data_IF_678787626257
#
_entry.id   IF_678787626257
#
_cell.length_a   1.000
_cell.length_b   1.000
_cell.length_c   1.000
_cell.angle_alpha   90.00
_cell.angle_beta   90.00
_cell.angle_gamma   90.00
#
_symmetry.space_group_name_H-M   'P 1'
#
loop_
_entity.id
_entity.type
_entity.pdbx_description
1 polymer ?
#
# COMPACT_ATOMS: atom_id res chain seq x y z
N UNK A 1 5.66 -20.32 13.39
CA UNK A 1 6.19 -19.09 13.30
C UNK A 1 6.95 -19.33 12.43
N UNK A 2 6.74 -18.29 10.83
CA UNK A 2 8.05 -18.19 10.04
C UNK A 2 8.41 -16.76 10.11
N UNK A 3 9.84 -16.64 9.89
CA UNK A 3 10.87 -15.97 9.97
C UNK A 3 11.52 -15.53 8.60
N UNK A 4 11.72 -14.09 8.06
CA UNK A 4 12.44 -13.90 7.18
C UNK A 4 11.57 -12.87 5.86
N UNK A 5 12.29 -12.59 4.90
CA UNK A 5 11.81 -11.87 4.04
C UNK A 5 11.13 -10.91 4.16
N UNK A 6 10.18 -10.40 3.88
CA UNK A 6 9.67 -8.40 4.52
C UNK A 6 8.50 -8.92 5.25
N UNK A 7 8.84 -9.74 6.15
CA UNK A 7 7.84 -9.71 7.34
C UNK A 7 7.31 -11.38 7.65
N UNK A 8 7.58 -11.16 9.37
CA UNK A 8 7.56 -11.85 10.08
C UNK A 8 6.12 -12.71 10.38
N UNK A 9 5.54 -13.65 10.58
CA UNK A 9 4.29 -14.04 11.24
C UNK A 9 4.26 -15.77 11.90
N UNK A 10 3.38 -15.40 12.80
CA UNK A 10 2.96 -16.53 13.89
C UNK A 10 1.63 -17.07 13.10
N UNK A 11 1.17 -18.42 13.30
CA UNK A 11 -0.06 -18.83 13.10
C UNK A 11 -0.38 -19.59 14.42
N UNK A 12 -1.15 -19.44 15.02
CA UNK A 12 -1.46 -19.58 16.62
C UNK A 12 -3.12 -20.74 16.99
N UNK A 13 -2.75 -21.89 17.13
CA UNK A 13 -3.92 -22.39 17.45
C UNK A 13 -4.27 -22.69 18.57
N UNK A 14 -5.69 -23.22 19.60
CA UNK A 14 -5.93 -23.56 20.45
C UNK A 14 -6.31 -22.36 21.52
N UNK A 15 -6.36 -22.56 23.04
CA UNK A 15 -6.59 -21.51 23.78
C UNK A 15 -5.61 -20.55 23.42
N UNK A 16 -5.79 -19.58 23.04
CA UNK A 16 -5.46 -17.95 22.57
C UNK A 16 -5.65 -17.02 23.45
N UNK A 17 -4.58 -16.79 24.49
CA UNK A 17 -4.90 -14.92 25.09
C UNK A 17 -3.92 -14.24 24.47
N UNK A 18 -5.11 -12.89 23.90
CA UNK A 18 -4.12 -12.00 23.65
C UNK A 18 -4.25 -10.95 24.27
N UNK A 19 -3.04 -10.81 25.67
CA UNK A 19 -2.38 -9.40 26.09
C UNK A 19 -2.42 -8.20 25.74
N UNK A 20 -3.05 -7.29 25.44
CA UNK A 20 -2.53 -5.95 25.20
C UNK A 20 -1.42 -5.13 26.03
N UNK A 21 -1.43 -5.61 27.69
CA UNK A 21 -1.18 -4.54 28.38
C UNK A 21 0.63 -5.08 28.30
N UNK A 22 0.58 -6.30 28.20
CA UNK A 22 1.97 -7.04 27.99
C UNK A 22 2.44 -7.14 27.31
N UNK A 23 1.70 -6.64 25.82
CA UNK A 23 2.26 -6.78 24.55
C UNK A 23 2.36 -8.92 23.98
N UNK A 24 1.82 -9.50 24.86
CA UNK A 24 2.08 -10.99 24.89
C UNK A 24 0.58 -11.90 24.55
N UNK A 25 1.25 -12.56 23.17
CA UNK A 25 -0.20 -13.63 22.74
C UNK A 25 0.31 -15.24 23.31
N UNK A 26 -0.35 -15.66 24.39
CA UNK A 26 0.10 -16.56 25.26
C UNK A 26 -1.13 -17.50 24.40
N UNK A 27 -0.31 -19.03 24.34
CA UNK A 27 -0.58 -20.28 23.88
C UNK A 27 -1.11 -21.27 24.80
N UNK A 28 -2.19 -21.81 25.47
CA UNK A 28 -2.73 -22.15 25.91
C UNK A 28 -2.23 -23.66 25.98
N UNK A 29 -1.41 -24.50 26.28
CA UNK A 29 -1.22 -25.80 26.23
C UNK A 29 -1.88 -26.68 27.30
N UNK A 30 -2.48 -27.77 27.71
CA UNK A 30 -3.15 -28.62 28.35
C UNK A 30 -1.97 -29.77 28.11
N UNK A 31 -0.69 -30.63 29.23
CA UNK A 31 0.20 -31.43 29.36
C UNK A 31 -0.21 -32.49 29.64
N UNK A 32 -1.08 -33.07 28.47
CA UNK A 32 -1.44 -34.38 28.12
C UNK A 32 -0.97 -34.89 27.41
N UNK A 33 0.31 -34.09 26.85
CA UNK A 33 1.24 -35.30 25.38
C UNK A 33 2.88 -35.34 25.57
N UNK A 34 3.79 -35.70 25.84
CA UNK A 34 4.81 -35.80 26.00
C UNK A 34 5.76 -34.53 24.72
N UNK A 35 5.00 -33.89 24.13
CA UNK A 35 5.34 -32.49 23.31
C UNK A 35 5.49 -31.59 24.18
N UNK A 36 4.83 -31.49 25.37
CA UNK A 36 4.68 -30.38 26.35
C UNK A 36 5.81 -30.03 26.91
N UNK A 37 6.71 -30.98 26.94
CA UNK A 37 8.20 -31.01 28.01
C UNK A 37 9.11 -30.37 26.96
N UNK A 38 8.56 -30.67 25.87
CA UNK A 38 10.02 -30.19 24.62
C UNK A 38 9.63 -28.73 23.98
N UNK A 39 8.36 -28.37 24.45
CA UNK A 39 7.86 -27.25 24.03
C UNK A 39 7.86 -25.72 25.18
N UNK A 40 7.55 -26.28 26.42
CA UNK A 40 7.53 -25.44 27.73
C UNK A 40 9.03 -24.73 28.29
N UNK A 41 10.35 -25.80 27.76
CA UNK A 41 11.36 -25.59 28.13
C UNK A 41 11.99 -23.76 27.54
N UNK A 42 11.52 -23.01 27.03
CA UNK A 42 11.57 -21.77 26.51
C UNK A 42 11.76 -21.60 24.90
N UNK A 43 11.03 -21.62 24.18
CA UNK A 43 10.94 -20.56 22.83
C UNK A 43 9.47 -19.52 22.95
N UNK A 44 10.69 -18.35 23.30
CA UNK A 44 9.71 -17.08 23.94
C UNK A 44 10.19 -16.59 22.26
N UNK A 45 9.10 -16.42 21.46
CA UNK A 45 9.08 -15.41 20.14
C UNK A 45 8.52 -13.78 19.98
N UNK A 46 9.69 -13.23 19.90
CA UNK A 46 9.13 -12.18 19.55
C UNK A 46 9.14 -11.43 18.05
N UNK A 47 8.07 -11.08 17.62
CA UNK A 47 7.76 -10.77 16.53
C UNK A 47 7.10 -8.93 16.25
N UNK A 48 7.69 -8.02 15.69
CA UNK A 48 6.74 -6.64 15.52
C UNK A 48 6.29 -6.70 14.20
N UNK A 49 4.79 -6.95 14.19
CA UNK A 49 3.67 -7.62 13.48
C UNK A 49 3.63 -6.42 12.04
N UNK A 50 4.66 -5.67 11.51
CA UNK A 50 4.72 -5.12 10.76
C UNK A 50 5.63 -5.57 9.58
N UNK A 51 5.16 -5.50 8.14
CA UNK A 51 5.89 -5.99 7.07
C UNK A 51 7.10 -4.97 6.56
N UNK A 52 7.99 -5.26 7.20
CA UNK A 52 9.04 -3.72 6.80
C UNK A 52 10.68 -4.62 7.18
N UNK A 53 10.51 -5.84 7.45
CA UNK A 53 11.61 -6.08 8.09
C UNK A 53 13.45 -6.03 7.17
N UNK A 54 14.06 -5.72 7.63
CA UNK A 54 15.12 -4.78 7.18
C UNK A 54 15.17 -3.14 7.36
N UNK A 55 14.08 -2.82 7.31
CA UNK A 55 14.14 -1.28 7.40
C UNK A 55 13.93 -0.98 9.03
N UNK A 56 15.44 -0.19 9.30
CA UNK A 56 15.25 0.03 11.01
C UNK A 56 14.79 1.06 10.87
N UNK A 57 14.62 1.71 10.49
CA UNK A 57 13.85 3.07 10.73
C UNK A 57 12.02 2.58 10.92
N UNK A 58 11.70 2.20 9.81
CA UNK A 58 10.34 1.52 10.59
C UNK A 58 9.90 0.78 11.32
N UNK A 59 10.99 -0.65 11.43
CA UNK A 59 10.66 -1.42 12.28
C UNK A 59 11.27 -0.88 13.98
N UNK A 60 11.95 0.23 14.06
CA UNK A 60 12.20 0.92 15.14
C UNK A 60 11.18 1.77 16.19
N UNK A 61 9.79 1.82 14.99
CA UNK A 61 8.60 2.19 15.37
C UNK A 61 7.47 1.15 15.75
N UNK A 62 7.54 0.36 15.51
CA UNK A 62 6.84 -1.16 15.89
C UNK A 62 6.79 -1.43 16.90
N UNK A 63 5.44 -1.49 17.89
CA UNK A 63 5.79 -2.56 18.80
C UNK A 63 6.19 -3.95 18.61
N UNK A 64 6.91 -4.53 19.67
CA UNK A 64 7.34 -6.29 19.58
C UNK A 64 6.17 -6.41 20.46
N UNK A 65 5.96 -7.72 20.27
CA UNK A 65 4.97 -8.79 20.59
C UNK A 65 5.60 -10.24 21.22
N UNK A 66 5.25 -10.48 21.74
CA UNK A 66 6.08 -11.42 22.81
C UNK A 66 5.32 -12.75 22.13
N UNK A 67 5.12 -13.92 21.70
CA UNK A 67 4.59 -15.60 21.87
C UNK A 67 5.15 -16.27 22.46
N UNK A 68 3.91 -16.58 23.76
CA UNK A 68 4.36 -17.86 24.78
C UNK A 68 4.01 -18.73 24.82
N UNK A 69 4.02 -20.16 25.08
CA UNK A 69 3.37 -21.14 24.88
C UNK A 69 3.47 -21.49 26.69
N UNK A 70 2.57 -21.64 26.85
CA UNK A 70 2.37 -21.92 28.56
C UNK A 70 1.05 -22.89 29.20
N UNK A 71 1.26 -23.55 30.24
CA UNK A 71 0.51 -24.16 30.85
C UNK A 71 -0.68 -23.50 31.21
N UNK A 72 -1.75 -24.56 31.67
CA UNK A 72 -3.23 -23.51 31.92
C UNK A 72 -2.98 -22.72 33.48
N UNK A 73 -2.48 -23.30 34.31
CA UNK A 73 -1.96 -22.92 35.45
C UNK A 73 -0.68 -22.18 35.60
N UNK A 74 0.23 -21.70 34.41
CA UNK A 74 0.90 -20.24 34.30
C UNK A 74 0.36 -19.29 35.23
N UNK A 75 1.50 -18.96 36.32
CA UNK A 75 1.69 -17.91 36.47
C UNK A 75 1.59 -16.67 35.81
N UNK A 76 0.76 -15.59 36.32
CA UNK A 76 0.58 -14.56 35.21
C UNK A 76 -0.34 -14.56 33.92
N UNK A 77 -0.60 -16.19 33.37
CA UNK A 77 -1.56 -16.10 32.78
C UNK A 77 -2.49 -15.12 32.65
N UNK A 78 -3.15 -14.53 32.01
CA UNK A 78 -4.52 -13.54 31.83
C UNK A 78 -5.34 -13.69 31.91
N UNK A 79 -6.84 -13.89 32.59
CA UNK A 79 -7.69 -14.19 32.54
C UNK A 79 -8.68 -13.64 30.98
N UNK A 80 -9.56 -14.60 30.40
CA UNK A 80 -10.12 -13.96 29.37
C UNK A 80 -11.35 -12.93 29.90
N UNK A 81 -11.62 -11.57 29.65
CA UNK A 81 -12.45 -10.63 29.54
C UNK A 81 -13.07 -10.34 28.61
N UNK A 82 -12.58 -10.83 27.11
CA UNK A 82 -13.50 -11.08 26.17
C UNK A 82 -13.71 -12.62 25.31
N UNK A 83 -14.44 -13.30 24.90
CA UNK A 83 -14.48 -14.55 24.05
C UNK A 83 -14.88 -14.25 23.18
N UNK A 84 -13.71 -14.66 22.24
CA UNK A 84 -14.55 -14.57 20.46
C UNK A 84 -14.87 -16.13 19.80
N UNK A 85 -15.36 -16.38 19.38
CA UNK A 85 -15.92 -17.77 18.43
C UNK A 85 -14.55 -17.93 17.21
N UNK A 86 -14.44 -16.50 16.37
CA UNK A 86 -13.89 -16.80 15.37
C UNK A 86 -12.30 -16.05 15.22
N UNK A 87 -11.49 -16.92 14.56
CA UNK A 87 -9.85 -16.04 14.53
C UNK A 87 -10.01 -14.72 14.82
N UNK A 88 -8.47 -14.46 14.98
CA UNK A 88 -8.42 -12.71 14.88
C UNK A 88 -6.98 -12.88 14.04
N UNK A 89 -6.92 -11.49 13.99
CA UNK A 89 -5.61 -11.03 12.83
C UNK A 89 -4.79 -10.22 13.73
N UNK A 90 -3.67 -10.24 13.97
CA UNK A 90 -3.30 -9.24 15.02
C UNK A 90 -1.71 -8.40 14.18
N UNK A 91 -2.05 -7.19 13.93
CA UNK A 91 -1.23 -6.25 13.11
C UNK A 91 -0.93 -4.92 12.98
N UNK A 92 0.47 -4.69 13.09
CA UNK A 92 0.57 -3.08 13.13
C UNK A 92 0.18 -1.97 12.41
N UNK A 93 -0.14 -1.03 12.42
CA UNK A 93 -0.22 0.41 11.61
C UNK A 93 0.69 1.41 12.09
N UNK A 94 1.53 1.04 12.75
CA UNK A 94 2.48 2.15 12.97
C UNK A 94 3.57 2.44 11.83
N UNK A 95 4.53 2.78 12.29
CA UNK A 95 5.93 2.74 11.23
C UNK A 95 5.00 3.72 10.09
N UNK A 96 5.26 3.56 8.69
CA UNK A 96 5.03 4.26 7.64
C UNK A 96 3.41 4.24 6.64
N UNK A 97 2.82 3.86 8.03
CA UNK A 97 0.94 3.25 7.38
C UNK A 97 0.62 4.83 7.10
N UNK A 98 1.17 6.17 7.70
CA UNK A 98 0.21 7.29 7.99
C UNK A 98 0.59 8.04 6.37
N UNK A 99 1.35 7.17 5.47
CA UNK A 99 2.43 7.50 4.08
C UNK A 99 1.17 6.90 3.62
N UNK A 100 0.32 7.19 2.31
CA UNK A 100 -0.28 6.29 1.44
C UNK A 100 0.19 5.23 0.18
N UNK A 101 1.30 5.39 -0.12
CA UNK A 101 2.00 4.71 -0.76
C UNK A 101 2.11 3.30 0.23
N UNK A 102 2.68 3.22 1.69
CA UNK A 102 3.07 2.79 2.20
C UNK A 102 2.39 1.85 2.91
N UNK A 103 0.92 2.90 3.64
CA UNK A 103 -0.14 2.06 3.57
C UNK A 103 -0.70 0.90 2.78
N UNK A 104 -0.76 0.86 1.27
CA UNK A 104 -1.00 -0.25 0.34
C UNK A 104 0.23 -1.22 0.74
N UNK A 105 1.44 -0.69 0.15
CA UNK A 105 2.63 -1.45 -0.24
C UNK A 105 2.89 -2.67 0.88
N UNK A 106 3.21 -1.72 1.84
CA UNK A 106 3.67 -2.73 3.31
C UNK A 106 2.41 -3.33 3.90
N UNK A 107 1.25 -2.65 4.20
CA UNK A 107 -0.14 -3.21 5.04
C UNK A 107 -1.32 -3.88 4.09
N UNK A 108 -1.77 -3.36 3.10
CA UNK A 108 -3.29 -3.49 2.49
C UNK A 108 -2.76 -4.83 2.00
N UNK A 109 -2.16 -5.11 1.32
CA UNK A 109 -1.58 -5.64 -0.07
C UNK A 109 -1.11 -7.29 1.00
N UNK A 110 -0.33 -7.05 2.10
CA UNK A 110 -0.21 -8.28 2.57
C UNK A 110 -1.30 -8.35 3.33
N UNK A 111 -2.34 -7.73 3.98
CA UNK A 111 -3.50 -7.75 4.99
C UNK A 111 -4.52 -8.65 4.38
N UNK A 112 -5.02 -7.72 2.77
CA UNK A 112 -5.70 -8.78 1.58
C UNK A 112 -5.02 -10.89 1.42
N UNK A 113 -3.96 -10.61 1.53
CA UNK A 113 -3.45 -12.00 0.89
C UNK A 113 -3.86 -13.01 2.86
N UNK A 114 -3.50 -12.18 3.69
CA UNK A 114 -3.87 -12.91 5.19
C UNK A 114 -5.02 -13.14 5.84
N UNK A 115 -6.21 -12.16 5.08
CA UNK A 115 -7.59 -12.17 5.84
C UNK A 115 -8.30 -12.45 4.55
N UNK A 116 -8.17 -12.58 3.20
CA UNK A 116 -8.90 -13.63 2.56
C UNK A 116 -9.22 -15.05 2.50
N UNK A 117 -8.72 -15.80 2.65
CA UNK A 117 -8.63 -16.79 3.38
C UNK A 117 -9.96 -17.43 4.13
N UNK A 118 -10.10 -16.40 5.17
CA UNK A 118 -11.23 -16.53 6.27
C UNK A 118 -12.28 -15.94 5.55
N UNK A 119 -12.16 -15.40 4.59
CA UNK A 119 -14.00 -14.84 3.92
C UNK A 119 -14.66 -13.92 4.72
N UNK A 120 -14.23 -13.22 5.85
CA UNK A 120 -14.64 -12.18 6.25
C UNK A 120 -15.21 -12.53 8.03
N UNK A 121 -14.49 -13.92 7.98
CA UNK A 121 -15.03 -14.50 9.11
C UNK A 121 -13.73 -14.60 10.25
N UNK A 122 -13.10 -13.72 10.44
CA UNK A 122 -11.97 -13.48 11.54
C UNK A 122 -11.93 -11.80 12.11
N UNK A 123 -11.59 -11.28 13.12
CA UNK A 123 -11.80 -10.68 13.93
C UNK A 123 -10.07 -9.72 13.61
N UNK A 124 -10.06 -8.38 12.95
CA UNK A 124 -9.26 -7.36 12.79
C UNK A 124 -8.44 -6.80 14.29
N UNK A 125 -7.27 -7.19 14.16
CA UNK A 125 -6.70 -6.41 15.67
C UNK A 125 -5.69 -5.62 15.36
N UNK A 126 -5.63 -3.98 15.75
CA UNK A 126 -4.79 -3.26 15.57
C UNK A 126 -3.94 -2.77 16.62
N UNK A 127 -2.79 -2.57 16.32
CA UNK A 127 -2.08 -2.25 17.33
C UNK A 127 -1.03 -0.83 16.26
N UNK A 128 -0.21 0.58 16.87
CA UNK A 128 0.22 1.04 17.02
C UNK A 128 -0.94 2.39 16.11
N UNK A 129 -1.86 1.94 15.86
CA UNK A 129 -3.26 3.08 15.10
C UNK A 129 -3.58 3.89 15.45
N UNK A 130 -3.32 5.21 14.65
CA UNK A 130 -3.74 6.14 15.06
C UNK A 130 -5.21 6.18 14.85
N UNK A 131 -6.28 6.73 15.16
CA UNK A 131 -7.82 6.57 15.07
C UNK A 131 -8.68 6.83 13.74
N UNK A 132 -7.62 8.23 13.34
CA UNK A 132 -7.56 8.61 12.25
C UNK A 132 -7.16 7.73 10.79
N UNK A 133 -5.79 7.26 11.12
CA UNK A 133 -5.87 5.98 10.15
C UNK A 133 -6.55 4.96 10.07
N UNK A 134 -7.16 4.35 11.09
CA UNK A 134 -8.16 3.39 11.19
C UNK A 134 -9.40 3.77 10.30
N UNK A 135 -10.10 4.95 10.54
CA UNK A 135 -10.90 5.73 9.67
C UNK A 135 -10.86 5.92 8.35
N UNK A 136 -9.57 6.07 7.91
CA UNK A 136 -9.55 6.55 6.37
C UNK A 136 -9.69 5.05 5.78
N UNK A 137 -9.39 3.89 6.51
CA UNK A 137 -9.34 2.50 5.74
C UNK A 137 -10.68 1.98 5.91
N UNK A 138 -11.95 2.53 6.49
CA UNK A 138 -12.63 1.63 7.09
C UNK A 138 -13.88 0.87 5.56
N UNK A 139 -13.73 1.44 4.71
CA UNK A 139 -14.58 0.46 3.60
C UNK A 139 -13.40 -0.41 3.75
N UNK A 140 -12.04 -0.59 3.32
CA UNK A 140 -11.36 -1.70 3.46
C UNK A 140 -11.46 -2.94 4.58
N UNK A 141 -11.17 -2.59 5.93
CA UNK A 141 -11.87 -3.28 6.84
C UNK A 141 -12.89 -4.06 6.99
N UNK A 142 -14.20 -2.91 6.48
CA UNK A 142 -15.42 -4.01 6.34
C UNK A 142 -15.41 -4.82 5.23
N UNK A 143 -14.77 -4.48 4.22
CA UNK A 143 -14.91 -5.69 3.08
C UNK A 143 -14.17 -6.97 3.63
N UNK A 144 -12.73 -6.83 4.16
CA UNK A 144 -11.91 -7.74 4.57
C UNK A 144 -12.81 -8.70 6.04
N UNK A 145 -13.33 -8.21 6.95
CA UNK A 145 -14.13 -8.89 8.04
C UNK A 145 -15.47 -8.18 8.31
N UNK A 146 -16.63 -9.31 8.80
CA UNK A 146 -17.65 -8.67 9.18
C UNK A 146 -17.92 -7.92 10.56
N UNK A 147 -16.50 -8.31 11.57
CA UNK A 147 -16.57 -7.60 12.77
C UNK A 147 -15.81 -6.09 12.03
N UNK A 148 -15.98 -5.73 13.87
CA UNK A 148 -15.81 -4.25 13.85
C UNK A 148 -14.40 -4.61 13.92
N UNK A 149 -13.54 -3.75 13.86
CA UNK A 149 -11.84 -3.62 14.01
C UNK A 149 -11.57 -3.25 15.34
N UNK A 150 -11.33 -3.75 15.77
CA UNK A 150 -10.56 -3.84 17.25
C UNK A 150 -9.26 -2.96 17.80
N UNK A 151 -9.18 -2.02 18.26
CA UNK A 151 -7.88 -1.07 18.28
C UNK A 151 -7.49 -1.25 19.47
N UNK A 152 -6.33 -2.79 19.42
CA UNK A 152 -5.98 -3.01 20.82
C UNK A 152 -5.48 -2.22 21.81
N UNK A 153 -5.45 -1.55 21.64
CA UNK A 153 -3.90 -0.38 22.45
C UNK A 153 -5.37 0.61 23.30
N UNK A 154 -6.32 1.11 22.50
CA UNK A 154 -7.30 1.81 23.06
C UNK A 154 -7.82 1.28 24.58
N UNK A 155 -8.04 0.16 24.68
CA UNK A 155 -7.94 -0.87 25.86
C UNK A 155 -7.53 -0.34 26.99
N UNK A 156 -8.28 0.65 27.74
CA UNK A 156 -7.69 1.08 28.98
C UNK A 156 -6.89 -0.13 30.23
N UNK A 157 -6.38 1.05 30.74
CA UNK A 157 -5.32 0.04 32.07
C UNK A 157 -5.92 -0.86 32.89
N UNK A 158 -6.64 -1.88 32.47
CA UNK A 158 -6.94 -2.96 33.21
C UNK A 158 -6.61 -3.95 32.12
N UNK A 159 -5.98 -3.73 30.98
CA UNK A 159 -5.20 -5.20 30.29
C UNK A 159 -6.52 -6.28 30.05
N UNK A 160 -7.41 -5.95 29.77
CA UNK A 160 -8.22 -6.74 29.13
C UNK A 160 -8.37 -7.52 27.94
N UNK A 161 -7.60 -8.96 28.54
CA UNK A 161 -6.93 -10.01 27.41
C UNK A 161 -8.20 -10.27 26.95
N UNK A 162 -8.11 -10.49 24.75
CA UNK A 162 -8.92 -11.11 24.59
C UNK A 162 -8.65 -12.82 23.96
N UNK A 163 -9.52 -13.63 24.10
CA UNK A 163 -9.49 -14.71 23.79
C UNK A 163 -9.74 -15.47 22.95
N UNK A 164 -9.41 -16.17 21.83
CA UNK A 164 -9.71 -16.51 20.17
C UNK A 164 -9.37 -18.25 20.39
N UNK A 165 -9.95 -19.11 19.30
CA UNK A 165 -9.58 -20.63 19.30
C UNK A 165 -8.38 -20.31 18.28
N UNK A 166 -7.79 -19.23 17.59
CA UNK A 166 -7.03 -19.22 16.63
C UNK A 166 -6.47 -17.72 16.60
N UNK A 167 -5.25 -17.24 16.73
CA UNK A 167 -4.67 -15.89 16.34
C UNK A 167 -3.54 -16.09 15.46
N UNK A 168 -3.49 -15.21 13.90
CA UNK A 168 -2.65 -14.66 12.95
C UNK A 168 -1.91 -13.27 14.08
N UNK A 169 -0.76 -13.31 14.33
CA UNK A 169 0.33 -12.35 14.59
C UNK A 169 1.24 -11.99 13.30
N UNK A 170 1.09 -11.04 12.82
CA UNK A 170 1.92 -10.19 11.62
C UNK A 170 0.85 -10.81 10.24
N UNK A 171 1.86 -10.36 9.40
CA UNK A 171 0.92 -9.91 7.95
C UNK A 171 1.96 -11.52 6.96
N UNK A 172 1.17 -12.17 6.22
CA UNK A 172 1.85 -12.61 5.09
C UNK A 172 1.87 -12.10 4.02
N UNK A 173 3.61 -11.70 3.82
CA UNK A 173 4.12 -11.02 2.89
C UNK A 173 5.87 -10.83 2.49
N UNK A 174 6.38 -11.39 1.48
CA UNK A 174 7.63 -12.14 1.85
C UNK A 174 8.48 -11.27 0.47
N UNK A 175 7.99 -11.24 -0.94
CA UNK A 175 8.56 -10.55 -1.70
C UNK A 175 9.13 -8.90 -1.59
N UNK A 176 10.46 -8.51 -1.09
CA UNK A 176 10.83 -7.73 -0.99
C UNK A 176 10.25 -6.35 -1.90
N UNK A 177 9.70 -6.43 -3.11
CA UNK A 177 8.91 -6.17 -3.65
C UNK A 177 8.27 -4.93 -3.77
N UNK A 178 7.79 -3.62 -4.22
CA UNK A 178 6.33 -3.01 -3.81
C UNK A 178 5.33 -3.01 -4.70
N UNK A 179 4.42 -2.95 -4.44
CA UNK A 179 2.74 -3.11 -4.32
C UNK A 179 2.43 -4.30 -5.44
N UNK A 180 3.10 -5.79 -4.93
CA UNK A 180 3.61 -7.06 -5.43
C UNK A 180 3.02 -8.26 -4.47
N UNK A 181 2.36 -9.24 -4.93
CA UNK A 181 1.93 -10.38 -4.32
C UNK A 181 2.86 -11.37 -4.68
N UNK A 182 3.89 -12.44 -3.77
CA UNK A 182 4.57 -13.17 -4.19
C UNK A 182 3.28 -14.97 -4.61
N UNK A 183 3.12 -15.28 -5.91
CA UNK A 183 2.37 -15.65 -6.35
C UNK A 183 2.66 -17.55 -5.63
N UNK A 184 4.04 -17.54 -5.43
CA UNK A 184 4.57 -18.79 -4.74
C UNK A 184 3.90 -19.18 -3.58
N UNK A 185 4.06 -18.48 -3.05
CA UNK A 185 3.43 -18.38 -1.18
C UNK A 185 1.31 -18.56 -1.09
N UNK A 186 0.83 -17.77 -2.15
CA UNK A 186 -0.63 -17.62 -2.14
C UNK A 186 -1.20 -18.29 -3.24
N UNK A 187 -2.40 -18.15 -3.38
CA UNK A 187 -2.83 -18.22 -4.81
C UNK A 187 -3.46 -17.21 -5.60
N UNK A 188 -3.13 -15.71 -4.48
CA UNK A 188 -3.68 -14.93 -4.89
C UNK A 188 -2.61 -13.79 -5.61
N UNK A 189 -3.14 -13.06 -6.26
CA UNK A 189 -2.22 -12.02 -7.49
C UNK A 189 -2.89 -10.56 -7.32
N UNK A 190 -2.10 -9.77 -7.66
CA UNK A 190 -2.35 -8.43 -8.00
C UNK A 190 -3.41 -8.16 -8.53
N UNK A 191 -3.76 -8.86 -9.61
CA UNK A 191 -5.08 -8.90 -10.17
C UNK A 191 -6.49 -8.91 -9.53
N UNK A 192 -6.40 -10.03 -8.38
CA UNK A 192 -7.28 -10.79 -7.47
C UNK A 192 -7.46 -9.11 -6.44
N UNK A 193 -6.44 -8.34 -5.95
CA UNK A 193 -6.06 -7.60 -4.62
C UNK A 193 -6.88 -6.19 -5.70
N UNK A 194 -7.01 -5.74 -6.80
CA UNK A 194 -7.64 -4.67 -7.51
C UNK A 194 -8.99 -5.16 -7.23
N UNK A 195 -9.11 -6.24 -8.08
CA UNK A 195 -11.26 -6.92 -8.13
C UNK A 195 -11.43 -6.73 -6.83
N UNK A 196 -10.92 -7.53 -5.86
CA UNK A 196 -11.30 -7.27 -4.21
C UNK A 196 -11.22 -5.47 -4.14
N UNK A 197 -10.33 -4.57 -4.39
CA UNK A 197 -10.77 -3.48 -4.28
C UNK A 197 -12.20 -2.95 -5.15
N UNK A 198 -12.15 -3.15 -6.23
CA UNK A 198 -13.10 -2.72 -7.30
C UNK A 198 -14.63 -3.28 -6.49
N UNK A 199 -14.98 -4.44 -5.94
CA UNK A 199 -15.78 -5.10 -4.96
C UNK A 199 -16.29 -3.70 -4.11
N UNK A 200 -15.56 -4.19 -3.22
CA UNK A 200 -15.41 -2.91 -1.88
C UNK A 200 -15.85 -1.67 -1.93
N UNK A 201 -14.91 -0.95 -2.50
CA UNK A 201 -15.70 0.09 -3.27
C UNK A 201 -16.45 1.03 -4.08
N UNK A 202 -16.93 -0.32 -4.68
CA UNK A 202 -18.81 -0.15 -6.06
C UNK A 202 -18.06 0.18 -7.05
N UNK A 203 -16.95 -0.01 -7.45
CA UNK A 203 -16.17 0.31 -8.55
C UNK A 203 -16.76 -0.16 -9.97
N UNK A 204 -17.43 0.51 -11.11
CA UNK A 204 -18.06 0.24 -12.05
C UNK A 204 -17.42 -0.08 -12.93
N UNK A 205 -16.54 0.47 -13.48
CA UNK A 205 -15.44 0.80 -14.79
C UNK A 205 -14.65 -0.38 -14.94
N UNK A 206 -14.78 -1.40 -15.15
CA UNK A 206 -14.07 -2.71 -15.35
C UNK A 206 -13.00 -2.35 -16.33
N UNK A 207 -12.85 -2.01 -17.30
CA UNK A 207 -11.99 -1.55 -18.57
C UNK A 207 -11.38 -0.17 -18.95
N UNK A 208 -10.72 0.14 -19.61
CA UNK A 208 -10.65 1.08 -19.69
C UNK A 208 -11.02 1.54 -21.54
N UNK A 209 -11.67 2.75 -21.90
CA UNK A 209 -12.38 2.84 -23.35
C UNK A 209 -11.17 1.71 -24.52
N UNK A 210 -11.70 1.02 -25.48
CA UNK A 210 -11.26 0.95 -26.59
C UNK A 210 -11.75 1.80 -28.09
N UNK A 211 -10.89 2.39 -28.41
CA UNK A 211 -10.60 3.61 -29.50
C UNK A 211 -11.37 2.55 -30.68
N UNK A 212 -12.08 2.85 -31.58
CA UNK A 212 -12.11 2.69 -32.47
C UNK A 212 -11.82 3.26 -33.50
N UNK A 213 -11.19 2.63 -34.78
CA UNK A 213 -10.92 3.68 -36.34
C UNK A 213 -11.90 3.95 -36.60
N UNK A 214 -11.80 5.24 -37.75
CA UNK A 214 -13.06 6.24 -38.06
C UNK A 214 -14.12 5.54 -38.69
N UNK A 215 -14.27 4.29 -39.25
CA UNK A 215 -14.56 3.37 -40.27
C UNK A 215 -16.15 3.09 -39.52
N UNK A 216 -16.10 2.87 -37.98
CA UNK A 216 -17.52 2.57 -37.40
C UNK A 216 -18.09 3.26 -36.20
N UNK A 217 -18.34 4.47 -36.94
CA UNK A 217 -19.15 5.74 -36.05
C UNK A 217 -20.52 5.70 -35.61
N UNK A 218 -20.77 5.40 -34.46
CA UNK A 218 -22.32 5.97 -33.61
C UNK A 218 -22.23 6.64 -32.74
N UNK A 219 -20.89 6.53 -32.18
CA UNK A 219 -20.46 7.50 -30.91
C UNK A 219 -19.09 7.42 -31.01
N UNK A 220 -18.95 8.66 -30.82
CA UNK A 220 -17.20 9.42 -29.96
C UNK A 220 -17.12 9.50 -29.24
N UNK A 221 -16.47 8.12 -28.48
CA UNK A 221 -15.39 8.14 -27.29
C UNK A 221 -14.33 9.26 -27.07
N UNK A 222 -14.94 9.32 -25.93
CA UNK A 222 -13.64 10.55 -25.39
C UNK A 222 -12.52 10.30 -24.34
N UNK A 223 -11.52 9.74 -24.19
CA UNK A 223 -10.55 9.60 -22.98
C UNK A 223 -10.54 10.11 -21.71
N UNK A 224 -11.14 9.57 -21.05
CA UNK A 224 -10.62 10.71 -19.83
C UNK A 224 -9.17 10.19 -19.20
N UNK A 225 -8.38 11.85 -19.07
CA UNK A 225 -7.32 12.06 -18.37
C UNK A 225 -7.87 12.57 -16.99
N UNK A 226 -6.87 11.39 -15.93
CA UNK A 226 -6.87 12.16 -14.44
C UNK A 226 -5.31 12.18 -14.51
N UNK A 227 -5.50 14.11 -13.97
CA UNK A 227 -4.23 14.33 -13.68
C UNK A 227 -3.69 15.00 -12.08
N UNK A 228 -3.31 13.82 -11.42
CA UNK A 228 -2.30 13.72 -9.99
C UNK A 228 -1.71 15.31 -9.95
N UNK A 229 -2.33 15.83 -9.23
CA UNK A 229 -1.92 17.36 -8.75
C UNK A 229 -1.29 17.74 -6.94
N UNK A 230 -0.79 17.63 -6.88
CA UNK A 230 0.40 18.04 -5.45
C UNK A 230 -0.09 19.07 -5.05
N UNK A 231 0.12 19.51 -3.94
CA UNK A 231 -0.05 21.07 -3.06
C UNK A 231 1.49 21.42 -2.73
N UNK A 232 1.74 20.27 -2.10
CA UNK A 232 3.06 20.50 -0.91
C UNK A 232 4.31 19.97 -1.53
N UNK A 233 5.07 19.32 -2.14
CA UNK A 233 5.97 19.28 -2.81
C UNK A 233 5.90 17.72 -4.34
N UNK A 234 7.32 18.16 -4.90
CA UNK A 234 7.34 17.84 -5.95
C UNK A 234 5.83 18.16 -7.03
N UNK A 235 5.25 19.57 -7.44
CA UNK A 235 4.28 20.08 -8.12
C UNK A 235 4.94 20.08 -9.25
N UNK A 236 3.42 20.35 -10.08
CA UNK A 236 3.75 20.65 -11.74
C UNK A 236 3.15 22.27 -11.25
N UNK A 237 4.17 22.96 -12.12
CA UNK A 237 4.05 24.24 -11.88
C UNK A 237 3.41 24.76 -12.96
N UNK A 238 3.38 24.40 -14.12
CA UNK A 238 2.55 25.12 -15.60
C UNK A 238 1.39 23.95 -16.08
N UNK A 239 0.58 23.41 -15.06
CA UNK A 239 -0.77 22.48 -14.67
C UNK A 239 -1.54 23.06 -16.48
N UNK A 240 -1.71 24.27 -15.88
CA UNK A 240 -2.77 24.71 -17.10
C UNK A 240 -2.47 24.46 -18.32
N UNK A 241 -0.96 24.80 -18.69
CA UNK A 241 -0.37 24.25 -20.41
C UNK A 241 -0.64 22.51 -20.65
N UNK A 242 -0.23 21.85 -19.57
CA UNK A 242 -0.29 20.47 -19.22
C UNK A 242 -1.93 19.99 -19.87
N UNK A 243 -2.73 20.45 -19.52
CA UNK A 243 -4.35 20.63 -19.38
C UNK A 243 -4.58 20.96 -20.74
N UNK A 244 -4.19 22.33 -21.40
CA UNK A 244 -4.48 23.01 -22.48
C UNK A 244 -4.31 22.08 -23.45
N UNK A 245 -2.29 21.30 -23.66
CA UNK A 245 -2.25 20.45 -24.70
C UNK A 245 -3.04 19.02 -24.64
N UNK A 246 -3.96 18.44 -23.43
CA UNK A 246 -3.87 17.11 -23.64
C UNK A 246 -5.58 17.42 -24.07
N UNK A 247 -6.11 18.34 -23.63
CA UNK A 247 -7.22 18.69 -24.52
C UNK A 247 -7.56 19.08 -26.12
N UNK A 248 -6.60 19.54 -26.34
CA UNK A 248 -6.34 19.60 -27.94
C UNK A 248 -6.11 18.39 -28.40
N UNK A 249 -5.23 17.33 -28.09
CA UNK A 249 -5.34 15.94 -28.08
C UNK A 249 -6.34 14.94 -28.02
N UNK A 250 -7.81 15.89 -27.41
CA UNK A 250 -8.82 15.19 -27.31
C UNK A 250 -9.04 14.13 -26.12
N UNK A 251 -8.38 14.42 -25.09
CA UNK A 251 -8.76 13.89 -23.35
C UNK A 251 -10.13 15.09 -23.05
N UNK A 252 -11.07 14.07 -22.27
CA UNK A 252 -11.27 14.93 -21.12
C UNK A 252 -10.76 14.71 -20.10
N UNK A 253 -10.23 15.83 -19.80
CA UNK A 253 -9.33 16.24 -18.24
C UNK A 253 -9.74 16.15 -16.91
N UNK A 254 -9.69 16.01 -16.16
CA UNK A 254 -9.43 16.14 -14.67
C UNK A 254 -8.18 16.23 -14.14
N UNK A 255 -8.49 17.11 -13.23
CA UNK A 255 -7.19 17.53 -12.57
C UNK A 255 -7.46 17.51 -10.82
N UNK A 256 -6.67 17.01 -10.18
CA UNK A 256 -7.25 17.04 -8.69
C UNK A 256 -6.17 16.29 -7.82
N UNK A 257 -5.60 16.77 -6.57
CA UNK A 257 -5.16 16.42 -5.50
C UNK A 257 -6.19 14.93 -5.16
N UNK A 258 -5.40 14.20 -5.28
CA UNK A 258 -5.79 12.62 -4.11
C UNK A 258 -5.99 12.97 -2.47
N UNK A 259 -7.35 12.91 -1.80
CA UNK A 259 -7.24 13.46 -0.33
C UNK A 259 -7.28 12.23 0.15
N UNK A 260 -7.61 12.37 1.46
CA UNK A 260 -7.56 11.39 2.13
C UNK A 260 -8.77 10.72 2.44
N UNK A 261 -9.80 10.41 1.32
CA UNK A 261 -11.35 9.90 1.07
C UNK A 261 -10.97 9.20 0.08
N UNK A 262 -10.33 7.88 0.58
CA UNK A 262 -9.88 7.08 -0.27
C UNK A 262 -11.22 6.03 -1.64
N UNK A 263 -12.30 6.83 -0.62
CA UNK A 263 -13.72 6.01 -1.62
C UNK A 263 -13.78 6.67 -2.44
N UNK A 264 -13.35 8.18 -2.64
CA UNK A 264 -13.45 9.17 -3.60
C UNK A 264 -12.07 9.09 -4.75
N UNK A 265 -11.42 9.12 -4.15
CA UNK A 265 -9.81 8.87 -4.69
C UNK A 265 -9.97 7.52 -5.89
N UNK A 266 -10.85 6.51 -5.39
CA UNK A 266 -11.08 4.99 -5.72
C UNK A 266 -11.89 5.49 -7.44
N UNK A 267 -12.70 6.68 -6.96
CA UNK A 267 -13.86 6.14 -7.94
C UNK A 267 -13.57 7.52 -8.85
N UNK A 268 -12.50 8.60 -8.66
CA UNK A 268 -11.61 9.25 -9.40
C UNK A 268 -11.19 8.44 -10.54
N UNK A 269 -10.32 7.74 -10.01
CA UNK A 269 -9.34 6.80 -10.56
C UNK A 269 -9.96 5.90 -11.21
N UNK A 270 -11.10 5.25 -11.11
CA UNK A 270 -11.74 4.13 -11.56
C UNK A 270 -12.21 4.62 -13.08
N UNK A 271 -12.53 5.75 -12.82
CA UNK A 271 -13.10 6.58 -14.23
C UNK A 271 -12.33 6.84 -15.33
N UNK A 272 -11.06 7.06 -14.71
CA UNK A 272 -9.89 7.63 -15.69
C UNK A 272 -9.68 6.54 -17.12
N UNK A 273 -9.59 6.83 -18.06
CA UNK A 273 -9.13 6.11 -19.04
C UNK A 273 -7.45 6.21 -19.01
N UNK A 274 -6.66 6.83 -18.68
CA UNK A 274 -5.19 7.90 -18.62
C UNK A 274 -5.23 8.01 -17.15
N UNK A 275 -4.39 7.72 -16.44
CA UNK A 275 -4.13 8.48 -15.33
C UNK A 275 -2.35 9.33 -14.96
N UNK A 276 -1.65 10.57 -14.99
CA UNK A 276 -1.02 10.55 -15.15
C UNK A 276 -0.02 11.57 -13.45
N UNK A 277 0.70 11.42 -13.48
CA UNK A 277 1.44 12.46 -11.82
C UNK A 277 2.68 12.28 -11.80
N UNK A 278 3.52 13.35 -11.51
CA UNK A 278 4.42 12.97 -10.56
C UNK A 278 4.87 12.10 -9.95
N UNK A 279 6.05 11.46 -9.69
CA UNK A 279 6.47 10.24 -9.15
C UNK A 279 5.85 10.64 -7.71
N UNK A 280 4.78 9.66 -6.64
CA UNK A 280 4.84 10.06 -5.21
C UNK A 280 3.58 8.75 -5.10
N UNK A 281 3.34 9.07 -3.98
CA UNK A 281 2.29 8.41 -3.55
C UNK A 281 0.74 8.41 -3.69
N UNK A 282 0.83 9.48 -4.56
CA UNK A 282 -0.63 10.04 -5.57
C UNK A 282 -1.23 8.58 -6.78
N UNK A 283 -0.02 8.27 -7.22
CA UNK A 283 0.43 7.21 -8.09
C UNK A 283 0.08 5.96 -8.01
N UNK A 284 -0.43 5.78 -6.57
CA UNK A 284 -0.47 4.42 -5.98
C UNK A 284 -2.05 4.30 -6.11
N UNK A 285 -2.63 4.91 -6.50
CA UNK A 285 -4.22 4.79 -7.01
C UNK A 285 -4.67 4.68 -8.33
N UNK A 286 -3.28 4.17 -8.87
CA UNK A 286 -3.18 3.05 -9.88
C UNK A 286 -4.23 1.71 -9.96
N UNK A 287 -4.11 1.19 -8.45
CA UNK A 287 -4.76 0.10 -8.10
C UNK A 287 -5.96 0.31 -8.45
N UNK A 288 -6.62 1.45 -8.31
CA UNK A 288 -7.90 1.70 -8.60
C UNK A 288 -8.48 1.68 -10.04
N UNK A 289 -7.45 1.71 -10.46
CA UNK A 289 -7.61 2.12 -12.32
C UNK A 289 -8.51 0.60 -13.41
N UNK A 290 -9.04 0.63 -13.71
CA UNK A 290 -9.68 -0.19 -14.89
C UNK A 290 -8.42 -1.13 -15.54
N UNK A 291 -9.38 -2.15 -16.08
CA UNK A 291 -7.77 -3.07 -16.81
C UNK A 291 -8.01 -2.37 -18.15
N UNK A 292 -6.40 -2.03 -18.52
CA UNK A 292 -6.06 -1.67 -19.82
C UNK A 292 -5.62 -0.35 -20.06
N UNK A 293 -6.01 0.27 -18.49
CA UNK A 293 -5.93 1.63 -18.09
C UNK A 293 -4.65 1.86 -18.60
N UNK A 294 -3.93 3.17 -18.76
CA UNK A 294 -2.64 3.94 -19.12
C UNK A 294 -2.34 4.55 -17.74
N UNK A 295 -1.07 4.19 -17.05
CA UNK A 295 -0.93 5.34 -15.86
C UNK A 295 0.32 5.85 -16.81
N UNK A 296 0.50 6.74 -16.47
CA UNK A 296 2.08 7.31 -17.08
C UNK A 296 2.81 8.30 -15.64
N UNK A 297 3.78 8.17 -15.44
CA UNK A 297 4.81 8.19 -14.37
C UNK A 297 5.64 9.54 -14.63
N UNK A 298 5.43 10.75 -14.48
CA UNK A 298 6.57 12.30 -14.66
C UNK A 298 7.70 11.70 -13.59
N UNK A 299 9.06 11.31 -13.67
CA UNK A 299 10.17 10.69 -13.25
C UNK A 299 11.27 12.23 -12.90
N UNK A 300 10.83 12.59 -11.55
CA UNK A 300 12.27 14.11 -11.16
C UNK A 300 13.14 13.70 -11.80
N UNK A 301 14.16 13.99 -11.59
CA UNK A 301 15.85 14.02 -11.60
C UNK A 301 16.02 13.27 -10.77
N UNK A 302 17.11 11.94 -10.84
CA UNK A 302 17.97 11.42 -9.59
C UNK A 302 16.68 10.30 -9.34
N UNK A 303 15.41 9.94 -9.53
CA UNK A 303 13.98 9.11 -8.73
C UNK A 303 14.07 7.88 -9.69
N UNK A 304 14.60 7.36 -10.65
CA UNK A 304 14.26 6.34 -11.56
C UNK A 304 14.51 4.98 -11.00
N UNK A 305 15.22 4.67 -10.02
CA UNK A 305 15.00 3.91 -9.38
C UNK A 305 13.78 3.65 -9.07
N UNK A 306 13.75 4.57 -8.12
CA UNK A 306 12.51 4.36 -7.10
C UNK A 306 11.55 4.35 -8.03
N UNK A 307 11.35 5.30 -9.37
CA UNK A 307 9.97 5.10 -10.52
C UNK A 307 9.93 3.47 -11.05
N UNK A 308 10.67 2.96 -11.30
CA UNK A 308 10.64 1.84 -11.78
C UNK A 308 10.45 0.54 -10.45
N UNK A 309 11.08 0.53 -9.82
CA UNK A 309 10.14 -0.27 -8.54
C UNK A 309 9.45 -0.20 -7.74
N UNK A 310 8.50 1.60 -7.89
CA UNK A 310 7.36 1.33 -6.60
C UNK A 310 5.84 1.25 -7.63
N UNK A 311 6.28 1.49 -9.39
CA UNK A 311 5.26 1.77 -10.07
C UNK A 311 5.66 1.26 -11.46
N UNK A 312 6.75 1.23 -11.87
CA UNK A 312 6.77 0.25 -13.48
C UNK A 312 6.82 -0.84 -13.14
N UNK A 313 7.37 -1.61 -12.27
CA UNK A 313 7.24 -3.32 -12.26
C UNK A 313 5.91 -3.53 -11.76
N UNK A 314 5.27 -2.78 -11.19
CA UNK A 314 4.17 -3.74 -10.02
C UNK A 314 3.14 -2.87 -11.28
N UNK A 315 3.33 -2.15 -12.19
CA UNK A 315 1.66 -2.15 -13.10
C UNK A 315 1.74 -2.89 -14.24
N UNK A 316 2.66 -4.50 -14.12
CA UNK A 316 2.58 -5.60 -15.22
C UNK A 316 1.54 -6.24 -14.27
N UNK A 317 1.77 -6.36 -12.66
CA UNK A 317 1.04 -7.25 -12.00
C UNK A 317 -0.34 -6.75 -12.14
N UNK A 318 -0.74 -5.43 -12.92
CA UNK A 318 -2.27 -5.24 -12.32
C UNK A 318 -3.14 -5.02 -13.48
N UNK A 319 -2.73 -5.38 -14.59
CA UNK A 319 -2.88 -5.35 -15.72
C UNK A 319 -3.96 -3.80 -16.04
N UNK A 320 -2.57 -3.01 -15.97
CA UNK A 320 -2.25 -1.51 -16.49
C UNK A 320 -0.79 -1.51 -17.42
N UNK A 321 -1.38 -0.52 -18.00
CA UNK A 321 -0.05 0.18 -19.20
C UNK A 321 0.59 0.73 -18.29
N UNK A 322 1.64 0.84 -18.52
CA UNK A 322 2.90 1.69 -18.07
C UNK A 322 3.74 2.55 -18.99
N UNK A 323 3.32 3.93 -18.84
CA UNK A 323 4.26 5.00 -19.55
C UNK A 323 5.41 5.46 -18.72
N UNK A 324 6.55 6.25 -19.07
CA UNK A 324 7.61 6.82 -18.04
C UNK A 324 7.77 7.90 -19.02
N UNK A 325 7.50 9.33 -18.48
CA UNK A 325 8.71 10.21 -18.63
C UNK A 325 9.67 10.92 -17.87
N UNK A 326 10.40 10.78 -18.30
CA UNK A 326 11.69 11.50 -17.45
C UNK A 326 11.94 12.76 -17.83
N UNK A 327 12.23 13.42 -16.89
CA UNK A 327 12.02 14.88 -17.55
C UNK A 327 13.69 15.19 -17.44
N UNK A 328 13.98 16.46 -18.42
CA UNK A 328 15.48 16.95 -18.61
C UNK A 328 15.60 17.57 -17.45
N UNK A 329 16.57 18.00 -17.21
CA UNK A 329 17.38 19.28 -16.05
C UNK A 329 16.43 20.09 -16.27
N UNK A 330 16.29 21.48 -17.16
CA UNK A 330 15.74 22.51 -17.34
C UNK A 330 14.06 22.43 -17.00
N UNK A 331 13.42 20.90 -16.88
CA UNK A 331 12.36 20.76 -16.40
C UNK A 331 12.26 20.74 -14.69
N UNK A 332 13.41 20.63 -14.30
CA UNK A 332 13.44 20.48 -12.55
C UNK A 332 13.64 22.28 -12.36
N UNK A 333 13.04 21.87 -10.92
CA UNK A 333 13.13 22.99 -10.29
C UNK A 333 14.33 23.54 -9.63
N UNK A 334 15.11 22.89 -9.88
CA UNK A 334 16.89 22.47 -8.94
C UNK A 334 17.31 23.22 -9.66
N UNK A 335 17.48 23.42 -11.27
CA UNK A 335 18.32 24.54 -12.14
C UNK A 335 18.06 26.18 -11.65
N UNK A 336 17.28 26.55 -10.48
CA UNK A 336 17.34 27.54 -9.93
C UNK A 336 18.09 27.32 -8.42
N UNK A 337 18.20 26.51 -7.79
CA UNK A 337 18.35 25.90 -6.52
C UNK A 337 20.49 25.89 -6.16
N UNK A 338 20.22 25.30 -7.70
CA UNK A 338 22.05 24.62 -7.65
C UNK A 338 22.29 25.00 -9.38
N UNK A 339 23.78 25.54 -9.24
CA UNK A 339 25.05 25.11 -10.83
C UNK A 339 24.19 23.95 -11.22
N UNK A 340 24.69 24.64 -12.84
CA UNK A 340 24.62 23.66 -13.84
C UNK A 340 25.76 21.76 -13.08
N UNK A 341 26.74 22.58 -12.73
CA UNK A 341 27.89 21.52 -12.80
C UNK A 341 28.14 20.74 -11.70
N UNK A 342 26.74 21.35 -10.38
CA UNK A 342 26.84 20.53 -8.64
C UNK A 342 26.83 19.44 -9.13
N UNK A 343 27.33 18.75 -7.78
CA UNK A 343 27.23 17.12 -7.72
C UNK A 343 25.69 16.95 -7.86
N UNK A 344 25.06 17.93 -7.27
CA UNK A 344 23.05 17.16 -7.19
C UNK A 344 22.73 17.11 -8.41
N UNK A 345 23.76 17.53 -9.71
CA UNK A 345 23.13 17.49 -11.13
C UNK A 345 24.19 16.16 -11.93
N UNK A 346 25.23 16.35 -11.22
CA UNK A 346 26.79 15.73 -11.69
C UNK A 346 26.91 14.11 -11.11
N UNK A 347 26.87 14.06 -9.56
CA UNK A 347 26.37 12.57 -9.26
C UNK A 347 25.52 12.47 -8.18
N UNK A 348 24.23 12.09 -8.24
CA UNK A 348 23.00 12.42 -7.13
C UNK A 348 23.53 10.79 -6.52
N UNK A 349 23.95 10.17 -7.06
CA UNK A 349 24.07 8.99 -6.07
C UNK A 349 25.26 8.50 -5.00
N UNK A 350 25.89 9.94 -5.23
CA UNK A 350 26.82 9.82 -3.73
C UNK A 350 26.04 10.69 -2.36
N UNK A 351 24.77 11.20 -2.56
CA UNK A 351 23.66 11.42 -1.54
C UNK A 351 23.23 10.19 -0.57
N UNK A 352 23.56 10.26 0.83
CA UNK A 352 22.97 9.12 1.38
C UNK A 352 21.07 9.83 1.48
N UNK A 353 20.66 8.44 2.24
CA UNK A 353 19.03 9.36 1.73
C UNK A 353 18.70 10.71 2.72
N UNK A 354 18.90 10.94 3.80
CA UNK A 354 18.99 11.61 4.90
C UNK A 354 19.46 13.76 3.73
N UNK A 355 19.93 13.40 3.25
CA UNK A 355 20.30 14.28 1.97
C UNK A 355 19.54 14.41 0.97
N UNK A 356 19.42 12.78 0.36
CA UNK A 356 19.02 12.71 -1.19
C UNK A 356 17.43 12.99 -0.85
N UNK A 357 16.61 12.67 0.42
CA UNK A 357 15.01 13.14 0.11
C UNK A 357 15.08 14.42 0.25
N UNK A 358 15.30 15.51 1.03
CA UNK A 358 14.80 16.46 0.89
C UNK A 358 15.23 17.32 -0.28
N UNK A 359 16.45 17.60 -1.28
CA UNK A 359 16.89 17.17 -2.58
C UNK A 359 15.32 17.14 -3.75
N UNK A 360 15.62 15.55 -3.61
CA UNK A 360 15.58 15.09 -4.73
C UNK A 360 13.52 15.20 -4.72
N UNK A 361 13.32 14.28 -3.31
CA UNK A 361 11.91 14.03 -2.87
C UNK A 361 10.78 14.95 -2.33
N UNK A 362 11.67 16.21 -2.10
CA UNK A 362 10.80 16.71 -1.43
C UNK A 362 10.83 17.97 -2.13
N UNK A 363 12.01 18.82 -2.20
CA UNK A 363 12.10 20.61 -3.24
C UNK A 363 12.45 19.88 -4.83
N UNK A 364 11.81 19.54 -5.13
CA UNK A 364 12.01 19.16 -6.90
C UNK A 364 10.63 19.59 -7.34
N UNK A 365 9.91 20.66 -7.57
CA UNK A 365 9.11 20.82 -8.64
C UNK A 365 9.17 20.88 -9.92
N UNK A 366 8.63 20.38 -10.50
CA UNK A 366 8.55 20.02 -12.36
C UNK A 366 7.26 21.08 -13.44
N UNK A 367 8.35 22.04 -14.13
CA UNK A 367 7.49 22.43 -15.10
C UNK A 367 7.87 21.77 -16.43
N UNK A 368 6.92 21.30 -16.80
CA UNK A 368 6.75 19.87 -17.76
C UNK A 368 6.71 21.02 -19.17
N UNK A 369 7.70 20.29 -19.84
CA UNK A 369 8.03 20.80 -21.42
C UNK A 369 6.87 19.50 -22.01
N UNK A 370 6.09 20.90 -22.51
CA UNK A 370 4.59 20.17 -23.21
C UNK A 370 5.02 20.01 -24.53
N UNK A 371 5.91 20.45 -25.61
CA UNK A 371 6.34 19.75 -26.85
C UNK A 371 6.84 18.49 -26.68
N UNK A 372 7.88 18.42 -25.63
CA UNK A 372 9.07 17.15 -25.46
C UNK A 372 7.82 16.09 -24.77
N UNK A 373 6.32 16.37 -23.74
CA UNK A 373 5.95 15.14 -23.36
C UNK A 373 4.65 15.04 -24.05
N UNK A 374 4.16 15.81 -25.31
CA UNK A 374 3.00 15.52 -25.97
C UNK A 374 3.36 13.85 -26.63
N UNK A 375 4.33 13.44 -27.33
CA UNK A 375 4.48 12.26 -27.53
C UNK A 375 3.99 11.02 -26.68
N UNK A 376 4.19 11.12 -25.33
CA UNK A 376 3.92 10.38 -24.47
C UNK A 376 2.61 10.18 -24.41
N UNK A 377 1.66 11.30 -24.36
CA UNK A 377 0.03 11.52 -24.33
C UNK A 377 -0.43 11.10 -25.86
N UNK A 378 -0.39 10.59 -26.94
CA UNK A 378 -0.16 10.29 -28.06
C UNK A 378 -0.09 8.65 -28.09
N UNK A 379 0.51 8.25 -27.26
CA UNK A 379 1.19 6.71 -27.07
C UNK A 379 0.11 6.09 -26.44
N UNK A 380 -0.04 6.97 -25.39
CA UNK A 380 -1.28 6.77 -24.40
C UNK A 380 -2.65 6.78 -25.16
N UNK A 381 -2.83 7.37 -25.98
CA UNK A 381 -3.97 7.31 -26.74
C UNK A 381 -4.32 6.25 -27.83
N UNK A 382 -2.34 5.60 -28.62
CA UNK A 382 -2.26 4.30 -29.05
C UNK A 382 -2.85 3.23 -28.30
N UNK A 383 -2.23 3.25 -27.32
CA UNK A 383 -2.22 2.03 -26.55
C UNK A 383 -4.44 1.80 -25.98
N UNK A 384 -4.89 2.94 -26.10
CA UNK A 384 -5.96 2.50 -26.09
C UNK A 384 -6.77 2.05 -27.14
N UNK A 385 -6.29 2.20 -28.54
CA UNK A 385 -6.54 1.50 -29.82
C UNK A 385 -6.59 0.25 -29.52
N UNK A 386 -5.78 -0.61 -28.92
CA UNK A 386 -5.30 -1.88 -28.69
C UNK A 386 -6.32 -2.71 -27.59
#
# INVERSE_FOLDING_TARGET
>A
CRFGGRSDYCDIEGDVRVDPGSATVYQVLHPTSSDFIAKSTAAMTMIKPYPRNGDETAMGLVREWTVKTVPPDHEGLPHCNSQHSSPALLFSLGAYFGNYFHAFTDVLVSLFVTARPFDRGLHLLVTDGHHLQVAKFATMWQALSRYEVIDIDKVQPDGKAHCFSRVILGLKGRDGKELSINTSETQYTMKDFKHFLRSAYSLNKTAAIKLQTEDDKTTTLVPRLLIISREKTRTFTNTEEIVTMARELGYQVTVTELDSNVSRSARLANRADVMMGIHGAGLTNMVFLPEDAVVIQVVPFAVDWFATNYFGEPSKGMEVRYLEYKIEREESSLVKQYPPDDVVFTDPSSFRWEEFSPIYMLNQNVTLNVTRFRPVLLEALELLHQ
#
